data_IF_747861623646
#
_entry.id   IF_747861623646
#
_cell.length_a   1.000
_cell.length_b   1.000
_cell.length_c   1.000
_cell.angle_alpha   90.00
_cell.angle_beta   90.00
_cell.angle_gamma   90.00
#
_symmetry.space_group_name_H-M   'P 1'
#
loop_
_entity.id
_entity.type
_entity.pdbx_description
1 polymer ?
#
# COMPACT_ATOMS: atom_id res chain seq x y z
N UNK A 1 -8.78 -10.90 -20.91
CA UNK A 1 -9.48 -10.57 -19.57
C UNK A 1 -9.19 -9.22 -19.26
N UNK A 2 -10.18 -8.15 -19.29
CA UNK A 2 -9.96 -6.85 -19.36
C UNK A 2 -8.70 -6.00 -18.88
N UNK A 3 -8.44 -6.22 -17.86
CA UNK A 3 -7.75 -5.47 -17.32
C UNK A 3 -6.13 -5.63 -16.95
N UNK A 4 -5.68 -6.92 -18.23
CA UNK A 4 -4.49 -7.29 -18.20
C UNK A 4 -3.68 -5.95 -18.64
N UNK A 5 -4.44 -5.38 -19.62
CA UNK A 5 -4.19 -4.48 -20.57
C UNK A 5 -3.88 -3.20 -19.46
N UNK A 6 -4.76 -3.16 -18.52
CA UNK A 6 -4.04 -1.70 -17.60
C UNK A 6 -3.09 -2.25 -16.76
N UNK A 7 -2.82 -3.17 -15.95
CA UNK A 7 -1.67 -3.59 -15.49
C UNK A 7 -0.12 -3.33 -16.32
N UNK A 8 -0.20 -3.61 -17.37
CA UNK A 8 1.08 -3.64 -18.28
C UNK A 8 1.38 -1.96 -18.50
N UNK A 9 0.64 -1.18 -18.57
CA UNK A 9 0.96 0.43 -17.85
C UNK A 9 1.90 1.18 -16.77
N UNK A 10 1.67 0.03 -15.77
CA UNK A 10 2.65 0.23 -14.83
C UNK A 10 3.68 -0.20 -14.24
N UNK A 11 4.52 0.48 -13.92
CA UNK A 11 6.02 -0.29 -13.62
C UNK A 11 5.74 -1.11 -12.03
N UNK A 12 5.20 -0.47 -11.38
CA UNK A 12 4.77 -1.42 -10.05
C UNK A 12 3.05 -1.66 -9.67
N UNK A 13 2.70 -2.43 -9.18
CA UNK A 13 1.33 -2.16 -8.53
C UNK A 13 1.63 -3.80 -7.54
N UNK A 14 0.30 -3.12 -6.62
CA UNK A 14 0.28 -4.02 -5.56
C UNK A 14 -1.09 -4.41 -5.61
N UNK A 15 -0.81 -5.84 -4.88
CA UNK A 15 -2.06 -6.75 -4.78
C UNK A 15 -2.54 -6.88 -2.96
N UNK A 16 -3.63 -6.29 -3.15
CA UNK A 16 -4.29 -5.80 -1.80
C UNK A 16 -5.47 -6.55 -1.61
N UNK A 17 -5.55 -7.34 -0.44
CA UNK A 17 -6.98 -8.04 0.00
C UNK A 17 -8.05 -7.06 1.10
N UNK A 18 -8.91 -6.81 0.87
CA UNK A 18 -9.94 -6.05 1.68
C UNK A 18 -9.78 -7.32 3.38
N UNK A 19 -9.67 -8.39 3.00
CA UNK A 19 -9.37 -9.36 4.04
C UNK A 19 -8.63 -10.19 4.23
N UNK A 20 -8.43 -11.08 5.05
CA UNK A 20 -7.72 -12.67 4.73
C UNK A 20 -8.84 -13.49 3.95
N UNK A 21 -7.93 -14.45 3.25
CA UNK A 21 -8.91 -15.15 2.53
C UNK A 21 -10.42 -15.17 1.12
N UNK A 22 -9.23 -13.51 0.94
CA UNK A 22 -10.28 -12.80 -0.32
C UNK A 22 -9.83 -13.07 -1.82
N UNK A 23 -8.81 -14.20 -1.58
CA UNK A 23 -8.39 -14.60 -3.08
C UNK A 23 -7.52 -13.68 -3.59
N UNK A 24 -6.64 -13.10 -2.61
CA UNK A 24 -5.68 -12.17 -3.40
C UNK A 24 -4.41 -12.89 -3.74
N UNK A 25 -3.98 -14.39 -3.51
CA UNK A 25 -3.06 -14.97 -4.08
C UNK A 25 -3.37 -15.57 -4.98
N UNK A 26 -4.61 -15.93 -4.93
CA UNK A 26 -5.29 -16.58 -6.45
C UNK A 26 -5.26 -15.34 -7.21
N UNK A 27 -5.66 -13.99 -7.11
CA UNK A 27 -5.57 -13.48 -8.01
C UNK A 27 -4.19 -13.10 -8.38
N UNK A 28 -3.28 -13.22 -7.75
CA UNK A 28 -2.03 -12.80 -8.30
C UNK A 28 -1.40 -13.56 -9.06
N UNK A 29 -1.55 -14.98 -8.44
CA UNK A 29 -0.91 -16.12 -9.12
C UNK A 29 -1.86 -16.08 -11.02
N UNK A 30 -2.85 -15.65 -10.74
CA UNK A 30 -3.90 -15.67 -12.23
C UNK A 30 -2.89 -14.42 -13.20
N UNK A 31 -2.88 -13.06 -12.46
CA UNK A 31 -1.79 -12.16 -13.25
C UNK A 31 -0.88 -12.52 -13.85
N UNK A 32 0.25 -13.03 -12.73
CA UNK A 32 1.52 -13.09 -13.35
C UNK A 32 1.48 -14.25 -14.55
N UNK A 33 0.99 -15.51 -14.80
CA UNK A 33 0.13 -16.76 -15.69
C UNK A 33 -0.59 -15.99 -16.60
N UNK A 34 -0.97 -15.01 -17.02
CA UNK A 34 -1.57 -14.38 -17.75
C UNK A 34 -0.07 -13.07 -18.85
N UNK A 35 0.17 -12.34 -17.62
CA UNK A 35 1.63 -11.67 -17.84
C UNK A 35 2.77 -12.16 -18.96
N UNK A 36 2.93 -13.92 -18.08
CA UNK A 36 3.57 -14.73 -19.01
C UNK A 36 3.15 -15.28 -20.32
N UNK A 37 1.68 -15.35 -20.23
CA UNK A 37 1.36 -15.52 -21.77
C UNK A 37 0.97 -14.51 -22.37
N UNK A 38 1.43 -13.33 -22.55
CA UNK A 38 1.49 -12.46 -23.39
C UNK A 38 2.90 -11.96 -23.66
N UNK A 39 4.14 -12.69 -22.83
CA UNK A 39 5.42 -12.23 -23.12
C UNK A 39 6.05 -11.28 -22.23
N UNK A 40 5.31 -10.92 -21.24
CA UNK A 40 5.97 -10.15 -20.44
C UNK A 40 6.54 -10.50 -19.09
N UNK A 41 7.52 -9.84 -18.43
CA UNK A 41 8.76 -10.58 -17.71
C UNK A 41 8.28 -9.71 -16.41
N UNK A 42 7.77 -10.45 -16.01
CA UNK A 42 7.30 -9.69 -14.32
C UNK A 42 8.40 -10.07 -13.33
N UNK A 43 8.45 -8.72 -12.27
CA UNK A 43 8.99 -9.22 -10.91
C UNK A 43 8.29 -9.15 -9.84
N UNK A 44 8.56 -10.22 -9.12
CA UNK A 44 7.48 -10.16 -7.79
C UNK A 44 8.45 -9.95 -6.56
N UNK A 45 7.37 -9.43 -5.71
CA UNK A 45 7.96 -9.31 -4.05
C UNK A 45 6.77 -8.88 -3.07
N UNK A 46 7.14 -9.12 -1.99
CA UNK A 46 5.67 -9.06 -0.82
C UNK A 46 6.45 -7.88 0.06
N UNK A 47 5.61 -6.85 0.88
CA UNK A 47 6.17 -6.54 1.90
C UNK A 47 5.73 -7.05 3.57
N UNK A 48 6.46 -7.46 4.08
CA UNK A 48 6.41 -7.63 5.42
C UNK A 48 6.88 -8.75 5.62
N UNK A 49 7.34 -9.48 6.92
CA UNK A 49 7.87 -10.62 7.17
C UNK A 49 6.61 -11.22 8.43
N UNK A 50 6.16 -12.50 7.40
CA UNK A 50 5.28 -13.34 8.02
C UNK A 50 6.27 -14.39 8.25
N UNK A 51 6.97 -14.69 8.92
CA UNK A 51 7.78 -16.16 9.09
C UNK A 51 7.24 -17.15 9.65
N UNK A 52 6.00 -17.23 9.63
CA UNK A 52 5.23 -18.37 9.70
C UNK A 52 4.77 -19.64 8.38
N UNK A 53 5.39 -20.41 8.11
CA UNK A 53 4.78 -20.95 7.27
C UNK A 53 2.89 -21.47 7.05
N UNK A 54 2.45 -21.48 8.87
CA UNK A 54 1.54 -21.21 8.95
C UNK A 54 0.45 -20.14 9.20
N UNK A 55 -0.58 -19.84 8.73
CA UNK A 55 -1.36 -18.67 9.27
C UNK A 55 -1.79 -18.91 10.82
N UNK A 56 -1.42 -18.43 11.87
CA UNK A 56 -1.28 -18.42 13.23
C UNK A 56 -2.96 -18.55 13.78
N UNK A 57 -3.37 -17.79 12.86
CA UNK A 57 -5.03 -17.60 13.13
C UNK A 57 -5.81 -19.07 12.80
N UNK A 58 -5.41 -19.54 11.09
CA UNK A 58 -6.20 -20.48 10.41
C UNK A 58 -5.74 -21.75 10.72
N UNK A 59 -4.30 -22.35 10.93
CA UNK A 59 -3.54 -22.95 11.12
C UNK A 59 -3.79 -23.59 9.31
N UNK A 60 -3.62 -23.06 8.30
CA UNK A 60 -3.43 -23.06 6.74
C UNK A 60 -2.12 -22.63 6.62
N UNK A 61 -1.51 -23.50 5.79
CA UNK A 61 -0.79 -23.05 4.91
C UNK A 61 -0.33 -21.95 4.18
N UNK A 62 0.16 -21.14 4.63
CA UNK A 62 0.38 -20.13 3.28
C UNK A 62 0.50 -20.45 2.02
N UNK A 63 -0.36 -19.50 1.02
CA UNK A 63 -0.42 -19.80 -0.28
C UNK A 63 1.00 -19.19 -1.07
N UNK A 64 1.48 -20.22 -1.36
CA UNK A 64 2.53 -20.04 -2.69
C UNK A 64 2.38 -19.08 -3.58
N UNK A 65 3.80 -18.04 -3.96
CA UNK A 65 3.47 -17.55 -5.41
C UNK A 65 3.97 -18.21 -6.31
N UNK A 66 3.39 -18.95 -7.58
CA UNK A 66 3.76 -19.44 -9.11
C UNK A 66 5.02 -18.49 -9.65
N UNK A 67 6.38 -18.87 -9.61
CA UNK A 67 6.94 -18.20 -10.47
C UNK A 67 7.28 -19.08 -11.57
N UNK A 68 7.07 -18.39 -12.70
CA UNK A 68 7.83 -18.84 -13.87
C UNK A 68 9.07 -18.76 -14.49
N UNK A 69 9.72 -19.55 -15.40
CA UNK A 69 11.02 -19.20 -16.07
C UNK A 69 10.99 -17.75 -16.43
N UNK A 70 12.66 -17.12 -16.73
CA UNK A 70 12.95 -15.45 -16.56
C UNK A 70 11.87 -14.62 -15.90
N UNK A 71 11.03 -15.12 -14.78
CA UNK A 71 10.23 -14.20 -13.83
C UNK A 71 11.49 -13.86 -13.10
N UNK A 72 11.53 -13.09 -12.13
CA UNK A 72 12.20 -11.78 -11.06
C UNK A 72 11.23 -12.03 -10.07
N UNK A 73 12.29 -12.50 -8.96
CA UNK A 73 11.50 -12.43 -7.80
C UNK A 73 12.36 -12.06 -6.26
N UNK A 74 12.20 -11.51 -5.35
CA UNK A 74 12.90 -10.98 -4.32
C UNK A 74 11.73 -11.68 -3.06
N UNK A 75 12.60 -12.34 -2.16
CA UNK A 75 12.34 -13.15 -1.16
C UNK A 75 13.65 -12.70 -0.22
N UNK A 76 12.89 -13.10 1.27
CA UNK A 76 14.43 -13.21 2.20
C UNK A 76 14.56 -14.86 2.54
N UNK A 77 16.27 -14.42 2.69
CA UNK A 77 17.19 -16.00 2.65
C UNK A 77 16.63 -17.24 3.39
N UNK A 78 15.69 -17.29 4.21
CA UNK A 78 15.28 -18.29 4.59
C UNK A 78 14.17 -19.01 3.81
N UNK A 79 12.95 -18.19 2.96
CA UNK A 79 12.30 -18.37 2.04
C UNK A 79 13.17 -18.80 0.88
N UNK A 80 13.94 -18.30 0.74
CA UNK A 80 14.47 -18.54 -0.56
C UNK A 80 15.87 -20.29 -0.46
N UNK A 81 15.75 -20.28 0.40
CA UNK A 81 16.45 -21.64 0.90
C UNK A 81 15.34 -22.60 0.57
N UNK A 82 14.33 -22.50 0.52
CA UNK A 82 12.68 -23.33 0.80
C UNK A 82 12.40 -23.74 -0.57
N UNK A 83 12.70 -22.89 -1.22
CA UNK A 83 12.05 -22.86 -2.70
C UNK A 83 12.69 -23.83 -3.56
N UNK A 84 12.19 -25.10 -4.25
CA UNK A 84 11.89 -26.29 -5.04
C UNK A 84 12.47 -26.11 -6.72
N UNK A 85 12.83 -24.79 -7.06
CA UNK A 85 13.19 -24.27 -8.35
C UNK A 85 14.40 -24.04 -8.52
N UNK A 86 14.97 -24.15 -9.83
CA UNK A 86 16.44 -23.38 -10.09
C UNK A 86 16.22 -21.67 -9.97
N UNK A 87 17.31 -21.16 -9.74
CA UNK A 87 17.21 -19.56 -9.58
C UNK A 87 18.66 -18.72 -9.64
N UNK A 88 18.64 -18.35 -10.35
CA UNK A 88 19.91 -16.91 -10.12
C UNK A 88 20.13 -15.83 -9.14
N UNK A 89 20.59 -16.14 -8.42
CA UNK A 89 21.01 -14.68 -7.60
C UNK A 89 21.33 -13.67 -8.72
N UNK A 90 20.72 -12.67 -8.24
CA UNK A 90 20.98 -11.35 -8.89
C UNK A 90 21.84 -10.15 -7.77
N UNK A 91 21.22 -10.37 -6.81
CA UNK A 91 21.21 -9.73 -5.92
C UNK A 91 21.33 -9.58 -4.28
N UNK A 92 21.53 -9.40 -3.62
CA UNK A 92 21.71 -9.55 -1.92
C UNK A 92 21.12 -8.69 -1.18
N UNK A 93 20.12 -7.96 -0.53
CA UNK A 93 20.63 -6.82 -0.03
C UNK A 93 21.42 -6.44 1.30
N UNK A 94 21.86 -5.86 1.64
CA UNK A 94 22.48 -4.96 3.09
C UNK A 94 21.95 -5.08 4.14
N UNK A 95 20.80 -4.82 3.64
CA UNK A 95 19.78 -5.01 5.42
C UNK A 95 18.92 -6.08 5.55
N UNK A 96 18.97 -6.39 6.76
CA UNK A 96 18.21 -7.79 6.82
C UNK A 96 16.86 -7.35 7.71
N UNK A 97 16.10 -8.72 7.20
CA UNK A 97 14.46 -8.83 8.11
C UNK A 97 15.18 -9.85 8.89
N UNK A 98 14.11 -10.20 9.91
CA UNK A 98 13.86 -11.35 10.64
C UNK A 98 13.83 -12.44 10.44
N UNK A 99 13.84 -12.56 8.85
CA UNK A 99 14.66 -13.69 8.38
C UNK A 99 15.47 -13.51 7.52
N UNK A 100 16.11 -13.08 7.38
CA UNK A 100 17.49 -12.91 6.62
C UNK A 100 17.63 -11.38 5.81
N UNK A 101 18.57 -11.52 5.02
CA UNK A 101 18.31 -10.43 3.81
C UNK A 101 17.44 -10.97 2.66
N UNK A 102 17.33 -10.01 1.59
CA UNK A 102 16.63 -9.93 1.13
C UNK A 102 17.09 -10.66 -0.37
N UNK A 103 16.97 -11.63 -0.76
CA UNK A 103 17.97 -11.83 -1.78
C UNK A 103 17.03 -11.62 -3.39
N UNK A 104 16.97 -11.41 -4.21
CA UNK A 104 16.88 -10.73 -5.89
C UNK A 104 17.61 -12.04 -6.61
N UNK A 105 16.30 -12.90 -7.32
CA UNK A 105 17.00 -13.98 -8.08
C UNK A 105 15.82 -13.92 -9.67
N UNK A 106 16.45 -14.61 -10.48
CA UNK A 106 15.63 -15.10 -12.04
C UNK A 106 15.58 -16.21 -11.98
N UNK A 107 14.71 -16.74 -11.91
CA UNK A 107 13.70 -17.91 -11.83
C UNK A 107 14.70 -18.78 -13.34
N UNK A 108 15.18 -19.94 -12.98
CA UNK A 108 15.48 -20.23 -14.34
C UNK A 108 14.27 -21.65 -14.54
N UNK A 109 13.69 -22.01 -14.03
CA UNK A 109 12.75 -22.83 -14.14
C UNK A 109 11.17 -22.44 -13.07
N UNK A 110 9.65 -23.01 -13.48
CA UNK A 110 8.66 -22.62 -12.81
C UNK A 110 9.13 -23.15 -11.48
N UNK A 111 8.15 -22.86 -10.52
CA UNK A 111 8.00 -23.19 -9.10
C UNK A 111 7.00 -22.35 -8.01
N UNK A 112 7.10 -22.64 -6.70
CA UNK A 112 6.09 -22.25 -5.98
C UNK A 112 7.85 -21.73 -5.26
N UNK A 113 6.82 -20.51 -4.24
CA UNK A 113 7.82 -19.71 -3.24
C UNK A 113 7.31 -18.88 -2.76
N UNK A 114 7.57 -18.94 -1.39
CA UNK A 114 6.68 -18.09 -0.09
C UNK A 114 7.56 -16.61 -0.50
N UNK A 115 7.01 -15.72 -0.86
CA UNK A 115 7.23 -14.29 -0.25
C UNK A 115 7.22 -13.93 0.78
N UNK A 116 8.51 -12.77 0.79
CA UNK A 116 8.60 -12.33 2.29
C UNK A 116 9.44 -10.90 1.62
N UNK A 117 9.12 -10.30 2.68
CA UNK A 117 10.12 -8.47 2.23
C UNK A 117 10.39 -7.78 3.17
N UNK A 118 11.33 -6.68 3.21
CA UNK A 118 10.97 -5.29 3.85
C UNK A 118 9.69 -5.04 4.60
N UNK A 119 9.60 -4.72 5.99
CA UNK A 119 8.41 -3.94 6.64
C UNK A 119 8.24 -2.62 6.35
N UNK A 120 9.61 -1.81 5.93
CA UNK A 120 9.56 -0.72 5.70
C UNK A 120 8.96 -0.19 4.39
N UNK A 121 8.28 0.89 3.99
CA UNK A 121 7.93 1.48 3.15
C UNK A 121 9.23 2.35 1.87
N UNK A 122 9.89 2.29 2.71
CA UNK A 122 11.19 3.74 1.60
C UNK A 122 12.35 2.12 1.54
N UNK A 123 12.36 1.25 1.81
CA UNK A 123 13.19 -0.21 1.87
C UNK A 123 12.55 -1.23 0.88
N UNK A 124 11.05 -1.15 0.91
CA UNK A 124 10.50 -2.17 -0.17
C UNK A 124 10.56 -0.76 -1.57
N UNK A 125 10.49 -0.47 -1.54
CA UNK A 125 10.77 1.15 -3.09
C UNK A 125 11.72 0.35 -3.45
N UNK A 126 12.75 0.75 -2.69
CA UNK A 126 14.57 0.48 -3.25
C UNK A 126 14.46 -1.29 -4.02
N UNK A 127 13.97 -1.95 -3.43
CA UNK A 127 13.75 -3.45 -4.02
C UNK A 127 12.83 -3.49 -5.10
N UNK A 128 11.77 -2.57 -5.27
CA UNK A 128 11.22 -2.82 -6.63
C UNK A 128 12.07 -1.60 -7.79
N UNK A 129 12.40 -1.08 -7.50
CA UNK A 129 13.66 -0.13 -7.91
C UNK A 129 14.29 -0.92 -8.80
N UNK A 130 15.17 -1.65 -7.76
CA UNK A 130 16.75 -2.90 -8.00
C UNK A 130 16.28 -4.19 -9.16
N UNK A 131 14.63 -4.30 -8.75
CA UNK A 131 14.45 -5.56 -9.38
C UNK A 131 13.64 -5.10 -10.93
N UNK A 132 13.32 -3.50 -10.96
CA UNK A 132 13.04 -2.97 -12.35
C UNK A 132 14.39 -2.84 -13.03
N UNK A 133 15.20 -2.40 -12.65
CA UNK A 133 16.88 -2.13 -13.29
C UNK A 133 17.17 -3.28 -13.84
N UNK A 134 16.85 -4.61 -13.47
CA UNK A 134 17.24 -5.81 -13.94
C UNK A 134 16.66 -6.45 -14.95
N UNK A 135 15.56 -5.21 -15.53
CA UNK A 135 15.09 -5.48 -17.46
C UNK A 135 13.72 -6.26 -16.83
N UNK A 136 12.93 -5.91 -15.99
CA UNK A 136 11.58 -6.69 -15.79
C UNK A 136 10.62 -5.33 -16.59
N UNK A 137 9.08 -5.85 -17.08
CA UNK A 137 8.50 -5.24 -17.87
C UNK A 137 7.53 -4.36 -16.56
N UNK A 138 7.15 -5.00 -15.28
CA UNK A 138 6.58 -4.60 -14.32
C UNK A 138 6.75 -5.48 -12.74
N UNK A 139 6.41 -5.01 -11.67
CA UNK A 139 7.10 -5.91 -10.39
C UNK A 139 5.12 -5.71 -9.78
N UNK A 140 5.04 -6.69 -9.78
CA UNK A 140 3.86 -7.49 -8.92
C UNK A 140 4.35 -7.66 -7.05
N UNK A 141 3.49 -6.61 -6.52
CA UNK A 141 3.71 -6.68 -4.69
C UNK A 141 2.69 -7.46 -4.13
N UNK A 142 3.02 -8.39 -3.05
CA UNK A 142 2.16 -8.63 -2.54
C UNK A 142 1.82 -7.89 -0.93
N UNK A 143 0.58 -7.14 -0.83
CA UNK A 143 0.93 -6.69 0.41
C UNK A 143 -0.68 -6.83 0.80
N UNK A 144 -1.10 -6.84 2.58
CA UNK A 144 -2.41 -6.71 2.69
C UNK A 144 -2.64 -5.61 4.01
N UNK A 145 -4.20 -5.35 3.59
CA UNK A 145 -4.81 -4.45 3.63
C UNK A 145 -4.83 -3.47 4.96
N UNK A 146 -4.24 -4.45 5.96
CA UNK A 146 -3.45 -3.97 7.55
C UNK A 146 -2.16 -2.93 7.30
N UNK A 147 -1.48 -3.43 6.02
CA UNK A 147 -0.36 -2.92 5.25
C UNK A 147 -0.96 -1.66 4.24
N UNK A 148 -1.73 -0.75 4.14
CA UNK A 148 -2.03 -0.25 3.44
C UNK A 148 -1.22 1.05 2.82
N UNK A 149 -0.41 1.10 3.56
CA UNK A 149 1.04 1.42 2.72
C UNK A 149 1.83 1.47 1.57
N UNK A 150 1.32 -0.28 1.26
CA UNK A 150 2.12 -0.54 0.17
C UNK A 150 1.28 -0.30 -1.20
N UNK A 151 -0.20 0.28 -1.27
CA UNK A 151 -0.61 0.80 -1.63
C UNK A 151 -0.95 2.47 -1.58
N UNK A 152 0.16 3.28 -1.15
CA UNK A 152 0.43 4.56 -0.94
C UNK A 152 1.10 4.20 -2.28
N UNK A 153 0.61 5.60 -3.36
CA UNK A 153 1.11 5.95 -4.51
C UNK A 153 2.91 6.61 -4.41
N UNK A 154 3.41 6.78 -3.14
CA UNK A 154 5.23 6.61 -3.24
C UNK A 154 5.62 5.36 -3.16
N UNK A 155 5.15 4.24 -3.18
CA UNK A 155 5.34 2.45 -3.22
C UNK A 155 4.97 1.92 -4.43
N UNK A 156 3.66 2.17 -4.73
CA UNK A 156 3.46 1.19 -6.26
C UNK A 156 2.80 2.22 -7.10
N UNK A 157 2.42 1.93 -8.03
CA UNK A 157 1.60 3.06 -9.22
C UNK A 157 0.46 2.78 -9.59
N UNK A 158 0.03 1.25 -8.94
CA UNK A 158 -1.05 0.74 -9.58
C UNK A 158 -1.59 -0.08 -8.50
N UNK A 159 -2.93 -0.42 -7.72
CA UNK A 159 -3.21 -1.23 -6.92
C UNK A 159 -4.44 -2.21 -8.12
N UNK A 160 -4.01 -3.32 -7.70
CA UNK A 160 -5.39 -4.11 -7.63
C UNK A 160 -6.14 -5.04 -6.33
N UNK A 161 -7.37 -4.70 -6.29
CA UNK A 161 -8.10 -4.72 -4.97
C UNK A 161 -8.95 -6.05 -5.44
N UNK A 162 -8.71 -6.90 -4.49
CA UNK A 162 -9.51 -8.57 -4.27
C UNK A 162 -10.25 -7.91 -3.16
N UNK A 163 -11.69 -8.14 -3.43
CA UNK A 163 -12.75 -8.31 -2.34
C UNK A 163 -13.19 -10.08 -2.39
N UNK A 164 -13.97 -10.40 -1.60
CA UNK A 164 -15.56 -11.33 -1.66
C UNK A 164 -16.18 -11.95 -0.17
N UNK A 165 -16.56 -12.78 -0.31
CA UNK A 165 -17.30 -13.22 0.74
C UNK A 165 -16.81 -13.45 2.18
N UNK A 166 -15.02 -13.31 2.34
CA UNK A 166 -14.97 -13.67 3.55
C UNK A 166 -14.78 -12.15 4.11
N UNK A 167 -14.87 -11.07 3.64
CA UNK A 167 -15.54 -10.09 4.15
C UNK A 167 -16.63 -9.45 4.90
N UNK A 168 -17.79 -10.42 4.47
CA UNK A 168 -19.25 -10.71 5.45
C UNK A 168 -19.80 -11.87 4.42
N UNK A 169 -20.79 -12.12 4.96
CA UNK A 169 -21.38 -13.12 4.30
C UNK A 169 -23.14 -12.52 3.89
N UNK A 170 -22.54 -11.38 3.94
CA UNK A 170 -23.79 -10.13 3.48
C UNK A 170 -23.24 -9.22 2.49
N UNK A 171 -24.01 -9.92 1.25
CA UNK A 171 -23.40 -9.40 -0.04
C UNK A 171 -23.35 -7.33 0.21
N UNK A 172 -24.78 -6.88 0.75
CA UNK A 172 -24.81 -5.69 0.70
C UNK A 172 -23.21 -4.77 1.51
N UNK A 173 -23.33 -5.44 2.87
CA UNK A 173 -21.84 -5.12 3.43
C UNK A 173 -20.14 -5.10 2.86
N UNK A 174 -20.62 -6.37 2.11
CA UNK A 174 -19.19 -6.02 0.90
C UNK A 174 -19.15 -5.39 0.01
N UNK A 175 -20.19 -4.80 -0.33
CA UNK A 175 -20.29 -4.00 -1.25
C UNK A 175 -19.89 -2.26 -0.74
N UNK A 176 -20.91 -2.36 0.07
CA UNK A 176 -20.41 -1.27 1.06
C UNK A 176 -18.77 -1.03 1.51
N UNK A 177 -18.36 -1.97 1.91
CA UNK A 177 -17.20 -1.71 2.38
C UNK A 177 -15.77 -1.69 1.61
N UNK A 178 -16.06 -2.43 0.23
CA UNK A 178 -15.46 -2.14 -1.02
C UNK A 178 -15.39 -0.71 -2.21
N UNK A 179 -16.93 -0.68 -1.63
CA UNK A 179 -17.19 0.93 -2.59
C UNK A 179 -16.28 1.86 -1.53
N UNK A 180 -16.23 1.88 -0.04
CA UNK A 180 -15.54 2.74 0.70
C UNK A 180 -14.03 2.64 0.49
N UNK A 181 -13.28 1.72 0.08
CA UNK A 181 -12.22 1.41 0.19
C UNK A 181 -11.79 2.18 -1.32
N UNK A 182 -12.67 1.88 -2.48
CA UNK A 182 -12.61 2.33 -3.39
C UNK A 182 -12.58 4.01 -3.88
N UNK A 183 -13.38 4.42 -2.75
CA UNK A 183 -13.64 5.89 -2.89
C UNK A 183 -12.37 6.97 -1.94
N UNK A 184 -11.84 5.73 -0.81
CA UNK A 184 -10.95 6.79 -0.06
C UNK A 184 -9.48 6.00 -1.42
N UNK A 185 -9.18 5.18 -2.21
CA UNK A 185 -8.56 5.56 -3.41
C UNK A 185 -8.48 6.56 -4.73
N UNK A 186 -9.84 6.88 -4.52
CA UNK A 186 -10.07 8.14 -5.56
C UNK A 186 -10.51 9.49 -5.18
N UNK A 187 -9.86 9.58 -4.07
CA UNK A 187 -9.67 10.96 -3.35
C UNK A 187 -8.90 12.22 -4.38
N UNK A 188 -9.02 13.23 -4.52
CA UNK A 188 -7.78 14.08 -4.94
C UNK A 188 -7.15 14.21 -4.54
N UNK A 189 -6.02 13.97 -5.90
CA UNK A 189 -4.76 14.81 -4.88
C UNK A 189 -4.22 16.32 -5.44
N UNK A 190 -3.56 16.61 -4.23
CA UNK A 190 -2.56 17.94 -4.36
C UNK A 190 -2.14 18.32 -5.85
N UNK A 191 -1.57 19.21 -6.35
CA UNK A 191 -0.96 19.68 -7.51
C UNK A 191 0.10 19.59 -7.01
N UNK A 192 1.25 19.24 -7.52
CA UNK A 192 2.64 19.09 -7.18
C UNK A 192 3.45 19.91 -6.71
N UNK A 193 3.38 21.08 -6.65
CA UNK A 193 4.16 22.44 -5.72
C UNK A 193 3.09 21.96 -4.10
N UNK A 194 2.03 22.11 -4.16
CA UNK A 194 1.75 22.05 -3.01
C UNK A 194 2.14 20.73 -2.32
N UNK A 195 1.71 20.14 -2.73
CA UNK A 195 2.39 18.80 -2.21
C UNK A 195 3.66 18.23 -2.02
N UNK A 196 4.79 19.04 -2.76
CA UNK A 196 5.98 19.06 -2.43
C UNK A 196 6.27 19.74 -0.94
N UNK A 197 5.34 21.14 -0.99
CA UNK A 197 5.37 21.85 0.47
C UNK A 197 5.21 21.17 1.43
N UNK A 198 4.25 20.60 1.61
CA UNK A 198 3.76 19.71 2.61
C UNK A 198 4.37 18.81 2.92
N UNK A 199 5.24 17.89 1.97
CA UNK A 199 6.07 17.01 2.58
C UNK A 199 7.16 17.04 3.10
N UNK A 200 7.72 18.44 3.03
CA UNK A 200 8.92 18.84 3.83
C UNK A 200 8.70 19.23 4.87
N UNK A 201 7.07 19.00 5.53
CA UNK A 201 7.38 19.57 6.74
C UNK A 201 7.18 18.24 8.17
N UNK A 202 7.61 18.95 9.07
CA UNK A 202 7.68 17.92 10.29
C UNK A 202 6.30 17.37 10.68
N UNK A 203 6.22 16.04 11.67
CA UNK A 203 5.24 15.94 11.88
C UNK A 203 4.42 16.90 12.96
N UNK A 204 2.86 17.04 12.67
CA UNK A 204 2.01 17.53 13.16
C UNK A 204 0.39 17.74 12.16
N UNK A 205 0.16 18.96 13.05
CA UNK A 205 -1.08 19.50 12.52
C UNK A 205 -1.30 21.08 11.82
N UNK A 206 -1.41 21.07 10.44
CA UNK A 206 -1.51 22.56 10.04
C UNK A 206 -2.45 23.05 9.70
N UNK A 207 -2.56 24.57 9.94
CA UNK A 207 -3.51 25.30 9.05
C UNK A 207 -2.72 25.48 8.45
N UNK A 208 -3.68 25.85 6.91
CA UNK A 208 -2.78 26.09 5.53
C UNK A 208 -3.95 27.47 5.28
N UNK A 209 -3.43 28.54 4.80
CA UNK A 209 -4.47 29.56 3.74
C UNK A 209 -3.57 29.85 2.54
N UNK A 210 -3.73 28.78 1.65
CA UNK A 210 -3.32 28.92 0.03
C UNK A 210 -2.85 30.41 -0.42
N UNK A 211 -3.94 31.49 -0.11
CA UNK A 211 -4.21 32.39 -1.12
C UNK A 211 -3.16 33.10 -0.62
N UNK A 212 -2.92 33.08 0.37
CA UNK A 212 -1.74 34.36 1.67
C UNK A 212 -0.65 33.14 1.82
N UNK A 213 -0.35 31.90 1.02
CA UNK A 213 1.02 30.91 1.48
C UNK A 213 1.21 31.06 2.79
N UNK A 214 0.62 31.04 3.33
CA UNK A 214 0.64 30.96 5.19
C UNK A 214 0.34 29.27 5.30
N UNK A 215 1.69 29.28 5.84
CA UNK A 215 1.43 27.33 6.47
C UNK A 215 1.65 27.52 8.16
N UNK A 216 0.72 27.51 9.15
CA UNK A 216 0.96 27.75 10.11
C UNK A 216 1.11 25.98 11.10
N UNK A 217 1.66 26.24 11.82
CA UNK A 217 2.09 24.73 13.02
C UNK A 217 0.63 24.96 14.17
N UNK A 218 0.30 24.72 14.25
CA UNK A 218 -1.19 24.39 15.29
C UNK A 218 -0.29 23.83 16.67
N UNK A 219 -0.86 24.66 17.86
CA UNK A 219 -0.11 23.64 19.43
C UNK A 219 -0.86 22.82 20.19
N UNK A 220 -1.03 21.76 18.69
CA UNK A 220 -1.58 20.16 19.73
C UNK A 220 -1.01 19.29 18.73
N UNK A 221 -0.32 18.66 19.28
CA UNK A 221 0.51 17.17 19.18
C UNK A 221 -0.37 15.86 18.13
N UNK A 222 -1.67 15.92 18.49
CA UNK A 222 -2.45 14.92 17.77
C UNK A 222 -4.31 15.55 17.94
N UNK A 223 -4.98 14.96 16.55
CA UNK A 223 -6.05 15.70 16.44
C UNK A 223 -7.29 15.32 17.75
N UNK A 224 -6.74 14.46 18.84
CA UNK A 224 -7.16 14.27 19.80
C UNK A 224 -8.04 15.19 20.65
N UNK A 225 -6.56 16.16 20.72
CA UNK A 225 -6.52 17.41 21.17
C UNK A 225 -7.31 18.46 20.60
N UNK A 226 -8.06 18.67 19.48
CA UNK A 226 -8.25 20.00 18.81
C UNK A 226 -9.66 20.27 19.53
N UNK A 227 -10.35 19.79 20.46
CA UNK A 227 -11.25 20.49 21.41
C UNK A 227 -10.51 21.58 21.94
N UNK A 228 -9.21 21.66 22.24
CA UNK A 228 -8.86 22.82 23.00
C UNK A 228 -8.20 23.80 21.77
N UNK A 229 -8.49 23.87 20.26
CA UNK A 229 -7.75 25.11 19.79
C UNK A 229 -9.79 26.04 19.78
N UNK A 230 -8.99 27.20 19.59
CA UNK A 230 -10.32 28.50 19.87
C UNK A 230 -11.00 28.47 18.34
N UNK A 231 -11.88 28.80 18.57
CA UNK A 231 -12.92 28.80 17.45
C UNK A 231 -12.18 30.09 16.09
N UNK A 232 -11.48 31.02 16.93
CA UNK A 232 -10.40 32.26 16.28
C UNK A 232 -10.12 31.42 15.64
N UNK A 233 -9.44 30.79 15.43
CA UNK A 233 -8.43 30.33 14.50
C UNK A 233 -8.80 29.63 13.16
N UNK A 234 -10.17 29.61 13.29
CA UNK A 234 -10.99 28.87 11.62
C UNK A 234 -12.01 29.60 11.01
N UNK A 235 -12.06 31.68 11.04
CA UNK A 235 -12.22 31.91 10.98
C UNK A 235 -12.04 32.61 9.51
N UNK A 236 -10.98 32.14 8.63
CA UNK A 236 -10.81 32.36 7.13
C UNK A 236 -11.03 30.77 7.01
N UNK A 237 -11.25 31.23 5.32
CA UNK A 237 -11.14 29.70 4.48
C UNK A 237 -9.74 29.43 4.64
N UNK A 238 -9.79 27.81 5.15
CA UNK A 238 -8.31 27.25 4.89
C UNK A 238 -8.28 26.15 4.98
N UNK A 239 -7.42 25.57 4.37
CA UNK A 239 -7.24 23.95 4.68
C UNK A 239 -6.29 23.39 6.09
N UNK A 240 -6.82 22.08 6.17
CA UNK A 240 -6.06 21.28 8.17
C UNK A 240 -4.89 20.49 7.16
N UNK A 241 -3.95 20.17 7.40
CA UNK A 241 -2.98 19.30 6.82
C UNK A 241 -2.48 18.26 8.40
N UNK A 242 -2.68 17.51 8.58
CA UNK A 242 -2.69 16.09 9.26
C UNK A 242 -1.76 15.29 8.70
N UNK A 243 -0.23 14.95 9.31
CA UNK A 243 0.28 14.54 8.96
C UNK A 243 0.58 12.56 9.58
N UNK A 244 -0.41 12.66 10.63
CA UNK A 244 -0.71 11.52 11.01
C UNK A 244 -1.90 11.01 10.70
N UNK A 245 -2.87 10.30 11.77
CA UNK A 245 -3.92 9.26 11.25
C UNK A 245 -4.99 10.55 11.37
N UNK A 246 -5.93 10.49 11.03
CA UNK A 246 -7.60 10.92 10.62
C UNK A 246 -8.34 10.21 11.14
N UNK A 247 -9.17 10.28 12.35
CA UNK A 247 -10.20 9.19 12.50
C UNK A 247 -11.65 9.51 12.71
N UNK A 248 -12.45 8.29 12.76
CA UNK A 248 -13.95 8.70 12.67
C UNK A 248 -14.00 10.05 13.73
N UNK A 249 -13.72 9.93 15.05
CA UNK A 249 -13.90 10.70 15.94
C UNK A 249 -13.62 11.51 15.82
N UNK A 250 -12.62 12.61 14.75
CA UNK A 250 -12.26 13.05 14.54
C UNK A 250 -13.41 14.24 13.54
N UNK A 251 -13.84 13.31 12.42
CA UNK A 251 -14.27 14.16 11.45
C UNK A 251 -15.84 14.19 12.41
N UNK A 252 -16.08 13.27 12.95
CA UNK A 252 -17.43 13.27 13.33
C UNK A 252 -17.69 15.18 14.81
N UNK A 253 -16.74 15.42 15.46
CA UNK A 253 -15.94 16.10 16.09
C UNK A 253 -16.07 17.31 14.96
N UNK A 254 -15.63 17.25 14.20
CA UNK A 254 -15.96 18.65 12.57
C UNK A 254 -16.88 19.11 12.52
N UNK A 255 -17.85 17.54 12.15
CA UNK A 255 -19.13 18.07 11.28
C UNK A 255 -19.69 18.43 12.16
N UNK A 256 -19.86 18.37 13.58
CA UNK A 256 -21.00 19.24 14.46
C UNK A 256 -20.95 20.58 14.65
N UNK A 257 -19.61 21.14 14.59
CA UNK A 257 -19.35 22.56 14.41
C UNK A 257 -19.17 23.81 12.66
N UNK A 258 -20.38 24.49 12.70
CA UNK A 258 -21.07 25.18 11.41
C UNK A 258 -19.99 25.75 11.13
N UNK A 259 -18.91 26.22 11.58
CA UNK A 259 -17.54 27.07 11.18
C UNK A 259 -16.73 26.44 10.30
N UNK A 260 -16.92 24.60 10.22
CA UNK A 260 -16.04 23.79 10.04
C UNK A 260 -16.49 23.02 8.93
N UNK A 261 -17.51 23.53 8.46
CA UNK A 261 -18.44 23.44 7.29
C UNK A 261 -17.56 23.07 5.44
N UNK A 262 -16.73 24.28 5.74
CA UNK A 262 -15.65 24.41 4.61
C UNK A 262 -14.41 24.31 4.71
N UNK A 263 -14.23 23.69 5.23
CA UNK A 263 -12.37 23.26 5.91
C UNK A 263 -12.14 21.68 5.19
N UNK A 264 -11.50 21.99 4.21
CA UNK A 264 -10.33 21.20 2.97
C UNK A 264 -9.51 20.17 4.05
N UNK A 265 -9.70 18.91 4.44
CA UNK A 265 -8.92 18.31 5.26
C UNK A 265 -8.12 17.37 4.46
N UNK A 266 -6.24 17.89 4.45
CA UNK A 266 -5.00 16.97 3.83
C UNK A 266 -4.88 15.98 4.55
N UNK A 267 -4.39 15.20 3.72
CA UNK A 267 -4.00 13.99 4.42
C UNK A 267 -2.85 13.38 3.73
N UNK A 268 -1.78 12.62 4.10
CA UNK A 268 -0.63 12.51 3.43
C UNK A 268 -0.61 11.84 2.29
N UNK A 269 -1.62 10.36 2.58
CA UNK A 269 -2.13 9.87 1.97
C UNK A 269 -3.09 8.89 2.25
N UNK A 270 -4.23 8.16 1.55
CA UNK A 270 -5.52 7.94 1.51
C UNK A 270 -5.38 6.45 2.94
N UNK A 271 -3.87 5.90 3.36
CA UNK A 271 -3.66 5.15 4.41
C UNK A 271 -3.63 5.73 5.88
N UNK A 272 -3.27 7.05 5.80
CA UNK A 272 -3.73 8.06 7.01
C UNK A 272 -5.31 7.85 7.63
N UNK A 273 -6.21 7.62 6.44
CA UNK A 273 -7.62 7.66 6.73
C UNK A 273 -8.88 6.89 7.52
N UNK A 274 -8.47 6.58 8.93
CA UNK A 274 -9.48 5.67 9.34
C UNK A 274 -10.73 6.07 9.70
N UNK A 275 -11.64 5.58 8.75
CA UNK A 275 -12.89 6.56 8.98
C UNK A 275 -13.60 4.51 8.52
N UNK A 276 -14.79 4.30 9.21
CA UNK A 276 -15.94 3.49 8.62
C UNK A 276 -16.85 3.92 7.78
N UNK A 277 -17.15 3.06 6.72
CA UNK A 277 -18.23 3.01 5.60
C UNK A 277 -19.57 3.41 5.99
#
# INVERSE_FOLDING_TARGET
MPFINDIKRYKSIATIGLEKNVGKTETMNYILKRLKGEGVIAGVTSIGIDGEMIDAVTSTPKPEITIFEGMLFATSEKHYKKKKFQAEILGVSEQSTALGRVVISRAIGEGKVLLSGPSNGSWIKKVIDEILEKGVDTVIVDGALSRLSVGSPIITEGIVLSTGAAVSLSLAEVVKKTRHVVNLLKLDSLDEIKKDKLLELEDGIYKIIWEKNIINKLPIKSILNFSQLEENIFKEKCSLYITGVLTERFVDNLSKQSFLKNIEIIVKDFTKIFVSP
#
